data_IF_016400111615
#
_entry.id   IF_016400111615
#
_cell.length_a   1.000
_cell.length_b   1.000
_cell.length_c   1.000
_cell.angle_alpha   90.00
_cell.angle_beta   90.00
_cell.angle_gamma   90.00
#
_symmetry.space_group_name_H-M   'P 1'
#
loop_
_entity.id
_entity.type
_entity.pdbx_description
1 polymer ?
#
# COMPACT_ATOMS: atom_id res chain seq x y z
N UNK A 1 -19.96 -47.59 -1.34
CA UNK A 1 -19.81 -46.18 -1.06
C UNK A 1 -19.67 -44.58 -1.50
N UNK A 2 -20.31 -44.09 -0.94
CA UNK A 2 -19.78 -42.55 -0.80
C UNK A 2 -18.89 -42.02 -0.13
N UNK A 3 -17.88 -42.08 -1.07
CA UNK A 3 -16.03 -41.53 -0.52
C UNK A 3 -16.92 -40.12 0.30
N UNK A 4 -16.63 -40.52 1.43
CA UNK A 4 -16.20 -39.00 2.22
C UNK A 4 -15.64 -37.89 1.61
N UNK A 5 -16.63 -36.78 1.30
CA UNK A 5 -16.36 -35.58 0.47
C UNK A 5 -14.76 -35.06 1.06
N UNK A 6 -13.65 -35.10 0.41
CA UNK A 6 -12.64 -35.04 0.47
C UNK A 6 -12.12 -33.00 0.61
N UNK A 7 -11.52 -32.24 1.59
CA UNK A 7 -11.30 -31.05 1.64
C UNK A 7 -10.37 -30.90 0.34
N UNK A 8 -11.21 -30.10 -0.10
CA UNK A 8 -10.43 -29.38 -1.65
C UNK A 8 -9.34 -28.37 -0.76
N UNK A 9 -7.88 -29.07 -1.68
CA UNK A 9 -6.86 -28.52 -1.95
C UNK A 9 -6.64 -27.17 -2.64
N UNK A 10 -6.14 -26.03 -2.22
CA UNK A 10 -6.08 -24.39 -2.99
C UNK A 10 -4.26 -24.41 -2.94
N UNK A 11 -3.96 -24.03 -4.03
CA UNK A 11 -2.35 -23.51 -3.96
C UNK A 11 -2.61 -22.14 -4.12
N UNK A 12 -1.97 -21.26 -3.21
CA UNK A 12 -1.87 -19.82 -3.43
C UNK A 12 -0.53 -19.97 -3.98
N UNK A 13 -0.28 -19.13 -5.29
CA UNK A 13 1.79 -18.92 -5.59
C UNK A 13 2.05 -17.19 -5.40
N UNK A 14 2.61 -17.21 -4.27
CA UNK A 14 3.35 -16.10 -3.72
C UNK A 14 2.78 -15.35 -2.52
N UNK A 15 3.46 -15.54 -1.60
CA UNK A 15 3.72 -14.98 -0.19
C UNK A 15 3.67 -13.57 -0.15
N UNK A 16 3.37 -12.64 -0.71
CA UNK A 16 2.80 -11.30 -0.77
C UNK A 16 1.36 -11.24 0.09
N UNK A 17 1.45 -10.16 0.72
CA UNK A 17 0.17 -9.57 1.61
C UNK A 17 -1.28 -9.88 1.06
N UNK A 18 -0.89 -10.13 -0.63
CA UNK A 18 -2.54 -10.53 -1.71
C UNK A 18 -2.61 -12.01 -1.09
N UNK A 19 -1.38 -12.74 -1.38
CA UNK A 19 -0.95 -14.22 -1.10
C UNK A 19 -1.52 -14.74 0.14
N UNK A 20 -0.89 -14.14 0.97
CA UNK A 20 -1.69 -14.35 3.10
C UNK A 20 -2.83 -14.01 2.98
N UNK A 21 -3.29 -12.91 2.73
CA UNK A 21 -4.70 -12.94 2.58
C UNK A 21 -6.13 -13.53 1.60
N UNK A 22 -5.69 -14.02 0.97
CA UNK A 22 -6.57 -15.25 -0.14
C UNK A 22 -5.65 -16.53 0.33
N UNK A 23 -5.13 -17.01 1.42
CA UNK A 23 -5.15 -18.11 2.05
C UNK A 23 -5.83 -18.20 3.41
N UNK A 24 -5.45 -16.97 4.21
CA UNK A 24 -7.00 -16.83 5.37
C UNK A 24 -7.81 -17.28 4.82
N UNK A 25 -8.76 -16.78 3.72
CA UNK A 25 -10.00 -16.42 3.82
C UNK A 25 -10.50 -17.75 3.38
N UNK A 26 -9.83 -18.25 2.08
CA UNK A 26 -9.76 -19.74 1.97
C UNK A 26 -9.64 -20.86 2.91
N UNK A 27 -8.76 -20.69 3.87
CA UNK A 27 -9.28 -22.15 4.86
C UNK A 27 -9.90 -21.70 5.91
N UNK A 28 -10.80 -20.66 6.00
CA UNK A 28 -11.98 -19.87 6.65
C UNK A 28 -12.90 -19.92 5.79
N UNK A 29 -12.75 -20.48 4.49
CA UNK A 29 -13.95 -21.25 3.52
C UNK A 29 -14.10 -22.52 3.17
N UNK A 30 -13.28 -23.53 4.35
CA UNK A 30 -12.98 -24.95 4.35
C UNK A 30 -11.80 -25.36 3.50
N UNK A 31 -11.09 -24.51 2.89
CA UNK A 31 -10.09 -25.28 2.45
C UNK A 31 -9.08 -25.82 2.79
N UNK A 32 -8.42 -27.07 2.38
CA UNK A 32 -6.62 -27.00 2.73
C UNK A 32 -5.90 -26.39 2.00
N UNK A 33 -4.97 -25.32 2.57
CA UNK A 33 -4.12 -23.87 1.66
C UNK A 33 -2.34 -24.93 1.97
N UNK A 34 -1.94 -24.54 0.59
CA UNK A 34 -0.86 -25.11 0.42
C UNK A 34 -0.37 -23.12 -0.37
N UNK A 35 0.57 -22.53 0.43
CA UNK A 35 1.27 -20.99 -0.19
C UNK A 35 3.12 -21.35 -0.69
N UNK A 36 3.12 -21.29 -1.48
CA UNK A 36 3.93 -21.11 -2.70
C UNK A 36 4.77 -20.36 -2.61
N UNK A 37 6.04 -19.67 -2.35
CA UNK A 37 6.80 -18.46 -2.19
C UNK A 37 8.38 -18.74 -2.84
N UNK A 38 8.32 -18.31 -3.63
CA UNK A 38 9.73 -17.93 -4.35
C UNK A 38 10.93 -17.83 -3.87
N UNK A 39 10.91 -16.67 -2.91
CA UNK A 39 11.64 -15.84 -2.02
C UNK A 39 11.90 -16.94 -0.94
N UNK A 40 13.24 -17.15 0.21
CA UNK A 40 13.21 -17.36 1.33
C UNK A 40 12.32 -16.43 2.91
N UNK A 41 11.48 -15.66 2.41
CA UNK A 41 11.21 -14.35 3.12
C UNK A 41 9.54 -14.23 2.65
N UNK A 42 8.67 -14.23 3.51
CA UNK A 42 7.13 -13.28 3.00
C UNK A 42 7.28 -11.88 2.81
N UNK A 43 6.10 -11.21 2.26
CA UNK A 43 5.69 -9.82 2.18
C UNK A 43 5.75 -9.25 1.21
N UNK A 44 6.76 -10.21 0.14
CA UNK A 44 6.44 -9.58 -1.15
C UNK A 44 7.89 -8.32 -1.05
N UNK A 45 6.84 -7.00 -1.99
CA UNK A 45 7.80 -5.86 -1.70
C UNK A 45 7.14 -5.10 -0.28
N UNK A 46 6.35 -5.31 0.92
CA UNK A 46 6.29 -4.85 2.13
C UNK A 46 6.88 -5.90 2.60
N UNK A 47 8.21 -5.64 2.91
CA UNK A 47 9.83 -6.86 3.62
C UNK A 47 10.47 -5.89 3.82
N UNK A 48 10.98 -6.39 5.08
CA UNK A 48 12.17 -5.66 5.58
C UNK A 48 13.57 -6.91 5.11
N UNK A 49 15.25 -6.33 5.51
CA UNK A 49 16.12 -6.66 5.48
C UNK A 49 16.96 -6.77 6.33
N UNK A 50 18.14 -7.27 6.57
CA UNK A 50 19.33 -6.77 8.22
C UNK A 50 19.73 -6.44 7.08
N UNK A 51 20.44 -5.03 7.48
CA UNK A 51 21.16 -4.03 7.75
C UNK A 51 22.48 -3.85 8.30
N UNK A 52 23.61 -4.06 8.40
CA UNK A 52 24.78 -4.08 8.97
C UNK A 52 25.36 -2.58 9.23
N UNK A 53 24.71 -1.55 8.99
CA UNK A 53 24.85 -0.43 9.55
C UNK A 53 23.93 -0.05 10.89
N UNK A 54 22.79 -0.53 11.18
CA UNK A 54 21.82 -0.32 12.16
C UNK A 54 21.91 -1.41 13.18
N UNK A 55 22.65 -2.56 12.88
CA UNK A 55 22.91 -4.42 13.39
C UNK A 55 21.67 -4.63 13.31
N UNK A 56 20.69 -4.31 12.68
CA UNK A 56 19.39 -4.96 12.89
C UNK A 56 18.57 -5.30 11.54
N UNK A 57 16.91 -5.85 11.82
CA UNK A 57 16.43 -5.75 10.38
C UNK A 57 15.55 -4.47 10.60
N UNK A 58 15.84 -3.68 9.23
CA UNK A 58 14.40 -2.92 8.68
C UNK A 58 13.75 -2.61 7.48
N UNK A 59 13.07 -1.57 7.42
CA UNK A 59 11.95 -1.88 6.16
C UNK A 59 12.70 -1.84 4.72
N UNK A 60 12.40 -2.16 3.53
CA UNK A 60 13.43 -1.37 2.44
C UNK A 60 12.64 -0.58 1.74
N UNK A 61 10.90 0.21 2.76
CA UNK A 61 10.63 1.11 2.89
C UNK A 61 9.50 1.09 3.79
N UNK A 62 9.48 2.86 4.10
CA UNK A 62 8.33 2.88 5.39
C UNK A 62 7.40 2.64 4.71
N UNK A 63 6.11 1.67 5.37
CA UNK A 63 4.53 1.41 5.16
C UNK A 63 3.58 2.12 5.83
N UNK A 64 2.55 2.44 5.73
CA UNK A 64 1.46 3.35 6.20
C UNK A 64 0.46 2.92 5.61
N UNK A 65 -0.82 2.68 6.75
CA UNK A 65 -2.14 2.22 6.55
C UNK A 65 -2.47 3.83 7.04
N UNK A 66 -3.64 3.87 5.91
CA UNK A 66 -4.70 4.57 6.65
C UNK A 66 -5.92 4.06 7.57
N UNK A 67 -6.59 4.82 8.43
CA UNK A 67 -7.93 4.33 8.46
C UNK A 67 -9.17 4.05 7.84
N UNK A 68 -9.03 4.32 6.18
CA UNK A 68 -9.72 3.79 5.78
C UNK A 68 -9.54 2.35 4.67
N UNK A 69 -8.14 1.86 5.43
CA UNK A 69 -7.82 0.61 5.15
C UNK A 69 -8.28 -0.53 5.37
N UNK A 70 -9.73 -0.50 5.69
CA UNK A 70 -10.27 -1.46 6.45
C UNK A 70 -10.02 -2.99 6.31
N UNK A 71 -9.42 -3.54 5.21
CA UNK A 71 -9.14 -4.94 4.73
C UNK A 71 -7.69 -5.25 5.18
N UNK A 72 -6.88 -4.67 5.65
CA UNK A 72 -5.80 -4.46 5.98
C UNK A 72 -5.73 -4.10 7.68
N UNK A 73 -6.38 -2.90 8.43
CA UNK A 73 -6.68 -3.42 9.47
C UNK A 73 -7.61 -4.50 10.03
N UNK A 74 -8.36 -5.05 9.79
CA UNK A 74 -9.47 -6.36 9.91
C UNK A 74 -7.99 -7.51 9.82
N UNK A 75 -7.50 -7.58 8.87
CA UNK A 75 -6.00 -8.78 8.84
C UNK A 75 -5.20 -8.65 10.10
N UNK A 76 -4.88 -7.68 10.51
CA UNK A 76 -3.89 -7.06 11.26
C UNK A 76 -4.79 -7.21 13.17
N UNK A 77 -5.60 -7.10 12.85
CA UNK A 77 -6.38 -7.55 14.25
C UNK A 77 -6.53 -9.01 14.24
N UNK A 78 -7.08 -9.63 13.32
CA UNK A 78 -6.67 -10.89 13.39
C UNK A 78 -5.89 -11.48 13.81
N UNK A 79 -4.85 -11.52 13.09
CA UNK A 79 -3.15 -12.01 13.03
C UNK A 79 -2.56 -11.24 14.05
N UNK A 80 -3.49 -10.17 15.29
CA UNK A 80 -2.98 -10.14 16.43
C UNK A 80 -1.88 -9.30 16.50
N UNK A 81 -1.15 -8.61 15.27
CA UNK A 81 -0.28 -7.25 15.20
C UNK A 81 -0.87 -5.86 15.06
N UNK A 82 -2.31 -6.21 15.68
CA UNK A 82 -2.78 -4.72 15.08
C UNK A 82 -2.37 -3.33 16.67
N UNK A 83 -1.58 -3.77 17.48
CA UNK A 83 -1.43 -3.30 18.90
C UNK A 83 0.34 -2.99 18.58
N UNK A 84 0.71 -3.52 17.26
CA UNK A 84 2.78 -2.89 16.82
C UNK A 84 2.21 -1.75 15.18
N UNK A 85 0.67 -1.05 14.91
CA UNK A 85 0.57 0.16 14.18
C UNK A 85 0.04 0.98 15.35
N UNK A 86 1.08 2.09 15.71
CA UNK A 86 0.85 3.31 16.32
C UNK A 86 -0.20 4.01 15.28
N UNK A 87 -1.34 4.62 15.95
CA UNK A 87 -2.55 5.26 15.92
C UNK A 87 -1.89 6.54 15.95
N UNK A 88 -1.51 7.74 14.75
CA UNK A 88 -1.36 8.53 15.15
C UNK A 88 -2.68 9.57 14.07
N UNK A 89 -2.91 10.63 14.75
CA UNK A 89 -4.48 11.29 14.42
C UNK A 89 -3.74 12.59 13.63
N UNK A 90 -2.76 13.25 13.84
CA UNK A 90 -1.96 14.27 13.47
C UNK A 90 -1.30 14.21 12.58
N UNK A 91 -1.16 14.81 11.51
CA UNK A 91 -0.28 14.83 10.15
C UNK A 91 0.31 16.08 10.61
N UNK A 92 1.63 16.17 10.50
CA UNK A 92 2.71 17.26 10.36
C UNK A 92 3.00 17.33 8.97
N UNK A 93 3.08 18.79 8.63
CA UNK A 93 3.55 19.32 7.45
C UNK A 93 4.89 20.64 7.61
N UNK A 94 5.90 20.54 7.27
CA UNK A 94 6.84 21.48 7.26
C UNK A 94 7.04 21.98 6.02
N UNK A 95 6.76 23.82 5.81
CA UNK A 95 6.67 24.12 4.81
C UNK A 95 8.10 24.74 4.57
N UNK A 96 8.78 24.81 3.28
CA UNK A 96 9.74 25.47 2.22
C UNK A 96 10.58 26.04 3.47
N UNK A 97 9.75 27.00 4.40
CA UNK A 97 10.08 27.87 5.73
C UNK A 97 10.20 27.31 6.48
N UNK A 98 10.42 26.56 6.96
CA UNK A 98 10.63 25.65 8.10
C UNK A 98 9.25 25.54 9.00
N UNK A 99 8.29 26.55 8.74
CA UNK A 99 7.29 26.32 9.52
C UNK A 99 6.51 25.11 9.58
N UNK A 100 6.04 24.27 10.75
CA UNK A 100 5.30 23.84 11.42
C UNK A 100 4.27 23.81 11.61
N UNK A 101 3.11 22.54 10.40
CA UNK A 101 1.50 22.72 10.94
C UNK A 101 1.19 21.35 11.49
N UNK A 102 0.83 21.39 12.44
CA UNK A 102 0.14 20.36 12.94
C UNK A 102 -1.36 19.73 12.76
N UNK A 103 -2.14 19.03 11.71
CA UNK A 103 -3.19 18.93 11.01
C UNK A 103 -3.52 17.70 11.77
N UNK A 104 -4.49 18.30 12.85
CA UNK A 104 -5.33 17.24 13.69
C UNK A 104 -6.74 17.41 13.29
N UNK A 105 -7.73 16.23 12.64
CA UNK A 105 -9.15 16.54 12.37
C UNK A 105 -10.30 16.40 13.48
N UNK A 106 -11.30 17.56 13.64
CA UNK A 106 -11.89 17.07 14.94
C UNK A 106 -12.76 16.21 14.49
N UNK A 107 -13.03 15.94 15.47
CA UNK A 107 -13.64 14.30 15.60
C UNK A 107 -14.98 14.95 16.22
N UNK A 108 -15.21 15.64 16.72
CA UNK A 108 -17.08 16.68 16.79
C UNK A 108 -17.17 17.07 15.60
N UNK A 109 -16.66 17.24 14.68
CA UNK A 109 -17.59 17.32 13.30
C UNK A 109 -17.68 16.73 12.33
N UNK A 110 -18.88 16.44 11.39
CA UNK A 110 -19.33 15.25 10.62
C UNK A 110 -18.08 15.75 9.47
N UNK A 111 -18.26 14.58 9.29
CA UNK A 111 -17.07 14.63 7.69
C UNK A 111 -18.16 15.24 6.63
N UNK A 112 -17.47 16.26 5.37
CA UNK A 112 -15.93 16.47 5.86
C UNK A 112 -15.71 17.90 6.64
N UNK A 113 -16.39 18.29 7.09
CA UNK A 113 -15.97 19.76 8.24
C UNK A 113 -14.84 18.99 9.09
N UNK A 114 -14.76 17.57 9.24
CA UNK A 114 -14.11 17.82 10.49
C UNK A 114 -12.27 18.00 10.05
N UNK A 115 -12.06 18.34 8.62
CA UNK A 115 -10.92 18.10 8.51
C UNK A 115 -10.75 20.31 7.95
N UNK A 116 -11.63 20.87 8.30
CA UNK A 116 -11.49 22.34 8.07
C UNK A 116 -10.26 22.61 9.23
N UNK A 117 -10.09 22.40 10.52
CA UNK A 117 -8.48 22.38 11.20
C UNK A 117 -7.19 22.30 9.79
N UNK A 118 -7.14 21.29 9.30
CA UNK A 118 -6.11 21.45 8.31
C UNK A 118 -6.34 22.77 7.23
N UNK A 119 -7.20 23.17 6.83
CA UNK A 119 -7.12 24.08 6.17
C UNK A 119 -7.03 25.45 6.23
N UNK A 120 -7.30 26.02 8.33
CA UNK A 120 -6.99 26.73 9.39
C UNK A 120 -5.33 26.64 9.86
N UNK A 121 -4.93 25.66 9.76
CA UNK A 121 -3.55 25.16 9.85
C UNK A 121 -2.49 25.16 9.20
N UNK A 122 -2.64 25.64 8.07
CA UNK A 122 -1.60 25.78 7.11
C UNK A 122 -1.48 26.96 7.10
N UNK A 123 -0.81 27.76 7.45
CA UNK A 123 -0.29 28.98 7.90
C UNK A 123 0.44 29.82 6.59
N UNK A 124 1.25 28.69 5.54
CA UNK A 124 2.20 29.26 4.66
C UNK A 124 1.10 29.35 3.80
N UNK A 125 -0.38 28.63 3.54
CA UNK A 125 -1.17 29.55 2.76
C UNK A 125 -2.17 30.70 2.86
N UNK A 126 -2.35 31.96 1.96
CA UNK A 126 -3.28 32.74 2.07
C UNK A 126 -4.46 32.40 2.50
N UNK A 127 -5.77 33.01 2.83
CA UNK A 127 -6.83 32.93 2.74
C UNK A 127 -7.40 32.33 2.01
N UNK A 128 -7.13 32.97 0.34
CA UNK A 128 -7.74 33.08 -0.68
C UNK A 128 -7.41 31.55 -1.45
N UNK A 129 -5.44 31.23 -1.29
CA UNK A 129 -5.11 30.09 -1.79
C UNK A 129 -5.94 28.40 -0.40
N UNK A 130 -6.06 28.79 0.68
CA UNK A 130 -7.29 27.81 1.15
C UNK A 130 -8.37 27.62 0.72
N UNK A 131 -9.03 29.20 0.21
CA UNK A 131 -10.81 29.16 -0.08
C UNK A 131 -10.29 28.03 -1.44
N UNK A 132 -9.57 28.47 -2.23
CA UNK A 132 -9.18 28.07 -3.77
C UNK A 132 -9.13 25.96 -3.32
N UNK A 133 -8.18 25.63 -2.42
CA UNK A 133 -7.91 24.34 -1.87
C UNK A 133 -9.37 23.55 -1.96
N UNK A 134 -10.36 24.23 -0.40
CA UNK A 134 -11.17 23.88 -0.67
C UNK A 134 -12.11 23.67 -1.25
N UNK A 135 -12.24 24.40 -2.31
CA UNK A 135 -12.95 24.46 -3.32
C UNK A 135 -12.57 23.43 -4.36
N UNK A 136 -11.22 23.26 -4.76
CA UNK A 136 -10.39 22.29 -5.11
C UNK A 136 -10.75 20.89 -4.67
N UNK A 137 -11.10 20.85 -3.50
CA UNK A 137 -11.32 18.93 -3.03
C UNK A 137 -12.81 18.78 -3.28
N UNK A 138 -13.66 19.91 -2.82
CA UNK A 138 -15.49 19.81 -3.04
C UNK A 138 -14.98 19.24 -4.58
N UNK A 139 -14.86 19.59 -5.74
CA UNK A 139 -14.61 19.62 -7.24
C UNK A 139 -14.38 18.55 -7.49
N UNK A 140 -13.09 17.70 -6.58
CA UNK A 140 -12.12 16.06 -6.74
C UNK A 140 -13.36 15.54 -6.62
N UNK A 141 -14.05 15.67 -5.50
CA UNK A 141 -15.32 15.02 -4.85
C UNK A 141 -16.26 14.70 -5.59
N UNK A 142 -16.20 15.70 -6.13
CA UNK A 142 -17.66 15.57 -7.44
C UNK A 142 -17.54 15.34 -9.31
N UNK A 143 -16.38 15.03 -9.16
CA UNK A 143 -15.13 14.86 -10.03
C UNK A 143 -16.25 13.75 -11.26
N UNK A 144 -16.46 13.24 -12.60
CA UNK A 144 -17.69 12.15 -12.96
C UNK A 144 -17.00 12.48 -14.40
N UNK A 145 -17.40 11.20 -15.29
CA UNK A 145 -17.03 10.96 -16.51
C UNK A 145 -15.95 11.35 -17.37
N UNK A 146 -15.87 11.92 -18.11
CA UNK A 146 -14.49 11.87 -19.00
C UNK A 146 -13.43 13.02 -18.13
N UNK A 147 -13.30 13.59 -17.28
CA UNK A 147 -12.89 14.34 -16.18
C UNK A 147 -12.11 13.19 -15.58
N UNK A 148 -12.68 11.24 -14.52
CA UNK A 148 -12.01 11.12 -14.34
C UNK A 148 -10.36 10.57 -15.19
N UNK A 149 -10.73 10.37 -16.49
CA UNK A 149 -9.63 9.93 -17.69
C UNK A 149 -8.74 11.05 -17.89
N UNK A 150 -8.36 12.57 -16.46
CA UNK A 150 -7.56 13.18 -17.12
C UNK A 150 -6.25 12.82 -16.27
N UNK A 151 -5.05 13.41 -16.27
CA UNK A 151 -4.38 13.42 -15.48
C UNK A 151 -4.66 14.62 -14.30
N UNK A 152 -4.21 14.06 -13.01
CA UNK A 152 -4.32 15.21 -11.83
C UNK A 152 -3.88 16.31 -11.94
N UNK A 153 -2.53 16.31 -12.68
CA UNK A 153 -1.94 17.76 -12.99
C UNK A 153 -2.93 18.80 -13.78
N UNK A 154 -3.06 18.53 -14.76
CA UNK A 154 -3.86 18.61 -16.10
C UNK A 154 -5.44 19.07 -15.14
N UNK A 155 -6.02 18.25 -15.28
CA UNK A 155 -7.47 18.64 -14.18
C UNK A 155 -7.09 19.99 -13.23
N UNK A 156 -6.07 19.79 -12.28
CA UNK A 156 -6.27 20.76 -11.12
C UNK A 156 -5.96 22.16 -11.60
N UNK A 157 -4.75 22.27 -13.21
CA UNK A 157 -4.44 23.80 -13.80
C UNK A 157 -6.04 24.32 -14.79
N UNK A 158 -6.84 22.95 -14.88
CA UNK A 158 -8.13 23.42 -15.99
C UNK A 158 -8.96 23.75 -15.08
N UNK A 159 -9.16 23.41 -13.82
CA UNK A 159 -10.11 24.31 -12.45
C UNK A 159 -9.33 25.22 -11.77
N UNK A 160 -8.21 26.13 -12.19
CA UNK A 160 -7.58 27.22 -11.94
C UNK A 160 -6.92 27.15 -10.36
N UNK A 161 -6.64 26.02 -10.14
CA UNK A 161 -6.12 25.90 -8.71
C UNK A 161 -4.40 26.94 -9.00
N UNK A 162 -4.00 27.25 -7.88
CA UNK A 162 -2.80 28.11 -8.06
C UNK A 162 -2.17 27.40 -7.92
N UNK A 163 -0.58 27.41 -8.93
CA UNK A 163 0.32 26.76 -9.30
C UNK A 163 1.51 26.09 -7.46
N UNK A 164 1.27 27.21 -6.80
CA UNK A 164 1.74 27.12 -5.40
C UNK A 164 0.87 26.10 -4.07
N UNK A 165 -0.74 26.14 -4.46
CA UNK A 165 -0.95 25.37 -3.88
C UNK A 165 -0.80 23.74 -4.44
N UNK A 166 -0.77 23.58 -5.77
CA UNK A 166 -0.46 22.51 -6.86
C UNK A 166 0.94 21.75 -5.99
N UNK A 167 2.19 22.82 -6.16
CA UNK A 167 2.78 22.17 -5.56
C UNK A 167 3.21 21.88 -4.03
N UNK A 168 2.57 22.80 -3.25
CA UNK A 168 3.06 22.67 -1.84
C UNK A 168 1.39 21.73 -1.13
N UNK A 169 0.60 21.09 -1.62
CA UNK A 169 -0.44 20.59 -0.99
C UNK A 169 -0.90 19.30 -1.80
N UNK A 170 -1.36 19.56 -3.25
CA UNK A 170 -1.70 18.39 -3.98
C UNK A 170 -0.46 17.72 -4.65
N UNK A 171 0.31 17.70 -5.22
CA UNK A 171 1.53 17.38 -5.76
C UNK A 171 1.90 16.10 -4.30
N UNK A 172 2.15 16.57 -2.86
CA UNK A 172 3.22 15.82 -1.91
C UNK A 172 2.04 14.65 -1.26
N UNK A 173 0.74 15.36 -1.60
CA UNK A 173 -0.63 14.41 -1.52
C UNK A 173 -1.23 13.16 -2.02
N UNK A 174 -0.78 13.83 -3.06
CA UNK A 174 -1.04 12.55 -4.18
C UNK A 174 -0.37 11.52 -4.60
N UNK A 175 1.00 12.60 -4.76
CA UNK A 175 2.48 11.59 -5.21
C UNK A 175 2.63 10.37 -3.72
N UNK A 176 2.73 10.29 -2.42
CA UNK A 176 2.77 9.78 -1.45
C UNK A 176 1.86 8.79 -1.08
N UNK A 177 0.71 9.55 -1.42
CA UNK A 177 -0.57 7.93 -1.39
C UNK A 177 -1.18 7.16 -2.30
N UNK A 178 -0.04 7.52 -4.03
CA UNK A 178 -0.28 6.77 -4.71
C UNK A 178 1.45 6.37 -5.62
N UNK A 179 2.23 7.05 -5.46
CA UNK A 179 3.66 6.68 -5.63
C UNK A 179 3.88 7.18 -7.14
N UNK A 180 3.09 7.79 -7.37
CA UNK A 180 3.09 8.39 -8.99
C UNK A 180 2.94 9.57 -8.95
N UNK A 181 3.40 10.45 -10.19
CA UNK A 181 3.82 12.14 -10.20
C UNK A 181 2.50 12.17 -10.65
N UNK A 182 2.03 13.68 -10.01
CA UNK A 182 0.54 14.16 -10.74
C UNK A 182 0.48 14.35 -11.97
N UNK A 183 1.52 14.48 -12.59
CA UNK A 183 1.42 14.63 -14.06
C UNK A 183 1.19 13.21 -14.89
N UNK A 184 1.13 12.06 -14.09
CA UNK A 184 0.57 10.74 -14.78
C UNK A 184 -0.35 9.96 -13.79
N UNK A 185 -1.11 10.38 -12.52
CA UNK A 185 -1.89 10.29 -12.07
C UNK A 185 -3.44 10.72 -12.21
N UNK A 186 -4.33 9.56 -12.72
CA UNK A 186 -5.67 9.88 -12.77
C UNK A 186 -6.46 10.87 -12.14
N UNK A 187 -7.61 11.32 -12.74
CA UNK A 187 -8.39 11.86 -11.05
C UNK A 187 -9.32 10.93 -10.89
N UNK A 188 -9.29 10.04 -11.57
CA UNK A 188 -9.98 8.92 -11.04
C UNK A 188 -9.21 8.56 -9.33
N UNK A 189 -7.85 8.11 -9.61
CA UNK A 189 -7.26 7.53 -8.33
C UNK A 189 -7.08 8.96 -7.45
N UNK A 190 -7.07 10.36 -7.89
CA UNK A 190 -6.92 11.31 -7.04
C UNK A 190 -8.19 11.66 -6.29
N UNK A 191 -8.99 11.27 -7.00
CA UNK A 191 -10.65 11.66 -6.46
C UNK A 191 -10.82 10.12 -5.06
N UNK A 192 -10.29 9.15 -5.71
CA UNK A 192 -10.32 7.61 -4.87
C UNK A 192 -9.73 8.20 -3.19
N UNK A 193 -8.56 8.51 -2.92
CA UNK A 193 -7.70 9.19 -1.96
C UNK A 193 -8.01 10.40 -1.37
N UNK A 194 -8.78 11.58 -1.71
CA UNK A 194 -9.61 12.73 -1.74
C UNK A 194 -10.55 12.45 -0.86
N UNK A 195 -11.44 11.67 -1.41
CA UNK A 195 -13.05 11.12 -1.07
C UNK A 195 -12.43 10.09 0.35
N UNK A 196 -12.58 8.94 -0.10
CA UNK A 196 -11.95 7.74 0.69
C UNK A 196 -11.10 7.89 1.84
N UNK A 197 -10.05 8.37 1.45
CA UNK A 197 -8.62 8.33 2.03
C UNK A 197 -8.98 9.79 3.17
N UNK A 198 -9.67 10.50 3.01
CA UNK A 198 -10.17 11.97 4.15
C UNK A 198 -11.54 13.06 4.07
N UNK A 199 -12.08 12.58 3.03
CA UNK A 199 -13.67 13.20 2.77
C UNK A 199 -14.50 13.02 3.50
N UNK A 200 -14.50 11.11 3.61
CA UNK A 200 -15.61 10.70 3.29
C UNK A 200 -16.26 10.30 5.11
N UNK A 201 -15.42 9.95 5.86
CA UNK A 201 -15.05 9.67 6.90
C UNK A 201 -13.82 10.37 7.73
N UNK A 202 -14.64 10.57 9.53
CA UNK A 202 -13.35 11.27 10.26
C UNK A 202 -12.02 10.63 10.63
N UNK A 203 -12.17 9.32 10.77
CA UNK A 203 -10.91 8.10 10.56
C UNK A 203 -10.55 8.26 9.34
N UNK A 204 -10.85 8.23 8.66
CA UNK A 204 -10.73 7.68 7.13
C UNK A 204 -8.43 8.25 6.93
N UNK A 205 -8.45 9.40 7.61
CA UNK A 205 -7.17 10.29 7.50
C UNK A 205 -6.16 9.91 8.57
N UNK A 206 -6.49 8.84 9.55
CA UNK A 206 -6.02 8.45 11.12
C UNK A 206 -4.72 7.62 10.45
N UNK A 207 -3.35 7.73 10.29
CA UNK A 207 -3.13 7.07 10.17
C UNK A 207 -2.09 5.38 11.00
N UNK A 208 -1.81 4.50 10.43
CA UNK A 208 -1.51 3.56 11.41
C UNK A 208 -0.13 3.06 11.08
N UNK A 209 0.98 3.35 11.67
CA UNK A 209 2.35 3.30 11.19
C UNK A 209 2.88 1.91 12.39
N UNK A 210 3.74 1.10 11.27
CA UNK A 210 4.17 -0.11 12.30
C UNK A 210 5.82 0.34 13.19
N UNK A 211 5.79 -0.10 13.96
CA UNK A 211 6.49 0.21 15.09
C UNK A 211 7.53 -0.53 15.08
N UNK A 212 7.29 -2.04 14.77
CA UNK A 212 8.31 -3.01 14.25
C UNK A 212 8.63 -3.58 13.18
N UNK A 213 9.10 -3.61 12.26
CA UNK A 213 10.06 -4.49 10.77
C UNK A 213 8.84 -4.78 10.49
N UNK A 214 8.17 -4.63 9.13
CA UNK A 214 7.31 -5.78 8.34
C UNK A 214 7.63 -6.67 8.38
N UNK A 215 8.61 -7.31 8.30
CA UNK A 215 9.31 -8.74 8.28
C UNK A 215 8.79 -9.82 9.77
N UNK A 216 9.08 -9.06 10.72
CA UNK A 216 8.19 -9.70 12.26
C UNK A 216 6.80 -9.48 11.99
N UNK A 217 6.07 -8.49 11.66
CA UNK A 217 4.55 -8.17 11.18
C UNK A 217 4.15 -9.34 10.77
N UNK A 218 4.92 -9.36 9.15
CA UNK A 218 4.34 -10.06 8.33
C UNK A 218 5.10 -12.00 8.16
N UNK A 219 6.39 -11.63 8.96
CA UNK A 219 7.34 -12.76 8.19
C UNK A 219 7.17 -13.62 9.79
N UNK A 220 6.16 -13.10 10.56
CA UNK A 220 6.54 -13.96 11.95
C UNK A 220 5.11 -13.92 12.50
N UNK A 221 4.48 -12.95 13.10
CA UNK A 221 3.27 -12.87 13.56
C UNK A 221 1.83 -13.31 12.02
N UNK A 222 1.94 -12.80 11.61
CA UNK A 222 0.78 -13.37 10.21
C UNK A 222 0.84 -14.67 9.93
N UNK A 223 2.65 -15.10 10.05
CA UNK A 223 2.70 -16.18 9.60
C UNK A 223 2.15 -17.77 10.59
N UNK A 224 2.39 -16.90 11.97
CA UNK A 224 2.14 -17.98 12.96
C UNK A 224 0.75 -18.20 13.03
N UNK A 225 0.03 -17.08 12.97
CA UNK A 225 -2.02 -17.12 12.86
C UNK A 225 -2.15 -18.07 11.97
N UNK A 226 -1.41 -17.72 10.14
CA UNK A 226 -1.85 -18.78 9.26
C UNK A 226 -1.50 -20.10 9.16
N UNK A 227 -0.31 -20.51 9.84
CA UNK A 227 -0.30 -21.85 10.44
C UNK A 227 -0.89 -22.62 11.59
N UNK A 228 -1.14 -21.58 12.42
CA UNK A 228 -2.36 -21.96 13.59
C UNK A 228 -3.66 -22.35 12.92
N UNK A 229 -3.85 -21.54 11.78
CA UNK A 229 -4.90 -22.08 10.91
C UNK A 229 -4.77 -22.48 9.96
N UNK A 230 -3.95 -23.77 10.10
CA UNK A 230 -3.87 -24.86 9.23
C UNK A 230 -3.21 -24.30 7.66
N UNK A 231 -2.58 -23.38 7.36
CA UNK A 231 -1.94 -22.76 6.23
C UNK A 231 -0.96 -23.48 6.37
N UNK A 232 -0.52 -24.62 5.33
CA UNK A 232 1.17 -24.56 4.94
C UNK A 232 1.46 -23.80 4.25
N UNK A 233 3.14 -23.31 4.75
CA UNK A 233 3.56 -22.44 4.18
C UNK A 233 5.10 -22.92 3.69
N UNK A 234 5.58 -22.81 2.14
CA UNK A 234 6.94 -23.17 1.79
C UNK A 234 7.21 -21.87 0.93
N UNK A 235 8.40 -21.73 1.70
CA UNK A 235 9.24 -20.78 1.46
C UNK A 235 10.62 -21.28 0.46
N UNK A 236 11.53 -20.10 -0.61
CA UNK A 236 12.35 -20.73 -1.24
C UNK A 236 12.07 -22.12 -2.47
N UNK A 237 10.33 -21.85 -2.87
CA UNK A 237 9.76 -22.64 -3.21
C UNK A 237 9.02 -21.87 -5.01
N UNK A 238 9.79 -22.00 -5.71
CA UNK A 238 10.08 -20.89 -6.65
C UNK A 238 8.54 -22.46 -7.85
N UNK A 239 7.73 -21.47 -8.24
CA UNK A 239 6.67 -22.54 -9.07
C UNK A 239 6.71 -21.34 -10.17
N UNK A 240 7.25 -22.82 -11.26
CA UNK A 240 7.29 -22.98 -12.23
C UNK A 240 6.27 -22.99 -13.90
N UNK A 241 5.68 -23.32 -13.34
CA UNK A 241 3.73 -23.72 -14.02
C UNK A 241 2.94 -24.19 -13.87
N UNK A 242 1.66 -24.14 -14.28
CA UNK A 242 0.67 -24.76 -13.57
C UNK A 242 0.10 -25.63 -14.73
N UNK A 243 -0.30 -26.94 -14.05
CA UNK A 243 -0.59 -28.00 -14.98
C UNK A 243 -2.19 -27.72 -15.17
N UNK A 244 -3.15 -28.26 -16.14
CA UNK A 244 -4.14 -28.24 -17.16
C UNK A 244 -4.11 -29.15 -17.53
N UNK A 245 -5.36 -29.79 -17.71
CA UNK A 245 -6.34 -30.77 -17.83
C UNK A 245 -7.48 -30.32 -18.09
N UNK A 246 -8.66 -30.88 -19.27
CA UNK A 246 -9.73 -30.09 -19.73
C UNK A 246 -10.21 -28.73 -19.55
N UNK A 247 -9.65 -28.12 -19.55
CA UNK A 247 -9.52 -26.60 -19.09
C UNK A 247 -9.28 -25.62 -17.48
N UNK A 248 -8.92 -27.04 -17.09
CA UNK A 248 -8.99 -26.61 -15.30
C UNK A 248 -7.50 -26.92 -15.00
N UNK A 249 -7.36 -26.38 -13.90
CA UNK A 249 -6.22 -26.90 -13.22
C UNK A 249 -6.55 -27.95 -12.35
N UNK A 250 -5.27 -28.89 -12.62
CA UNK A 250 -4.59 -29.82 -11.97
C UNK A 250 -3.46 -30.17 -11.02
N UNK A 251 -2.85 -29.60 -10.82
CA UNK A 251 -1.20 -28.76 -10.03
C UNK A 251 -0.79 -27.54 -10.12
N UNK A 252 0.53 -27.45 -9.52
CA UNK A 252 1.34 -26.45 -9.61
C UNK A 252 2.87 -27.24 -9.63
N UNK A 253 3.75 -26.70 -10.75
CA UNK A 253 5.00 -27.46 -10.93
C UNK A 253 5.85 -26.59 -10.00
N UNK A 254 6.79 -27.63 -9.32
CA UNK A 254 7.44 -26.96 -8.67
C UNK A 254 9.05 -27.69 -8.89
N UNK A 255 10.37 -26.99 -8.83
CA UNK A 255 11.52 -28.01 -8.02
C UNK A 255 11.38 -28.88 -7.77
N UNK A 256 11.44 -30.67 -8.50
CA UNK A 256 11.14 -32.18 -7.77
C UNK A 256 9.84 -32.10 -8.13
N UNK A 257 8.80 -31.87 -8.66
CA UNK A 257 7.51 -32.38 -9.23
C UNK A 257 6.51 -31.45 -9.02
N UNK A 258 4.98 -31.83 -8.83
CA UNK A 258 4.29 -31.25 -9.28
C UNK A 258 3.43 -31.04 -7.83
N UNK A 259 2.78 -30.13 -6.91
CA UNK A 259 1.80 -30.12 -5.86
C UNK A 259 0.18 -30.69 -6.99
N UNK A 260 -0.01 -31.74 -6.65
CA UNK A 260 -1.79 -31.62 -6.65
C UNK A 260 -2.30 -30.66 -6.08
N UNK A 261 -3.51 -30.46 -6.92
CA UNK A 261 -4.53 -28.88 -6.34
C UNK A 261 -6.02 -29.05 -6.79
N UNK A 262 -7.14 -28.42 -6.43
CA UNK A 262 -8.48 -28.06 -6.95
C UNK A 262 -8.69 -27.13 -7.16
N UNK A 263 -7.71 -25.99 -7.07
CA UNK A 263 -7.54 -24.64 -7.62
C UNK A 263 -6.44 -24.27 -7.33
N UNK A 264 -6.36 -22.98 -7.83
CA UNK A 264 -4.99 -22.22 -7.89
C UNK A 264 -5.28 -20.31 -7.57
N UNK A 265 -4.64 -19.79 -6.80
CA UNK A 265 -4.55 -18.26 -6.86
C UNK A 265 -3.33 -18.17 -6.86
N UNK A 266 -3.12 -17.41 -8.24
CA UNK A 266 -1.95 -16.88 -9.01
C UNK A 266 -2.19 -15.01 -7.91
N UNK A 267 -0.93 -15.50 -6.95
CA UNK A 267 -0.89 -13.39 -6.21
C UNK A 267 0.46 -13.09 -6.25
N UNK A 268 1.07 -12.72 -7.66
CA UNK A 268 2.34 -12.80 -7.75
C UNK A 268 2.19 -11.17 -8.67
N UNK A 269 3.72 -10.66 -8.40
CA UNK A 269 3.16 -9.47 -9.36
C UNK A 269 3.07 -9.61 -10.72
N UNK A 270 2.74 -8.69 -11.70
CA UNK A 270 1.66 -8.58 -12.70
C UNK A 270 3.03 -9.14 -13.92
N UNK A 271 4.65 -9.23 -13.94
CA UNK A 271 5.05 -9.20 -14.74
C UNK A 271 5.72 -10.82 -14.51
N UNK A 272 5.57 -11.38 -13.19
CA UNK A 272 5.47 -12.98 -13.21
C UNK A 272 4.30 -13.50 -13.10
N UNK A 273 2.97 -13.34 -13.15
CA UNK A 273 1.58 -13.41 -13.58
C UNK A 273 1.84 -13.54 -15.68
N UNK A 274 2.48 -12.97 -15.61
CA UNK A 274 2.59 -12.67 -17.28
C UNK A 274 3.35 -13.85 -17.68
N UNK A 275 4.23 -13.93 -17.20
CA UNK A 275 5.23 -15.30 -17.34
C UNK A 275 4.33 -16.70 -16.77
N UNK A 276 4.16 -16.92 -15.65
CA UNK A 276 3.40 -18.13 -15.23
C UNK A 276 1.87 -18.15 -16.20
N UNK A 277 0.96 -17.25 -16.77
CA UNK A 277 -0.07 -17.61 -17.09
C UNK A 277 -0.54 -16.40 -18.16
N UNK A 278 0.61 -16.19 -19.70
CA UNK A 278 0.18 -15.22 -20.23
C UNK A 278 -0.99 -14.91 -21.23
N UNK A 279 -1.65 -15.83 -21.14
CA UNK A 279 -2.96 -15.93 -21.85
C UNK A 279 -3.89 -15.18 -20.96
N UNK A 280 -3.63 -15.46 -19.79
CA UNK A 280 -4.79 -14.45 -18.88
C UNK A 280 -4.47 -12.79 -19.01
N UNK A 281 -3.17 -12.79 -19.13
CA UNK A 281 -2.78 -11.27 -18.63
C UNK A 281 -1.98 -10.95 -20.21
N UNK A 282 -2.33 -10.48 -21.23
CA UNK A 282 -1.92 -10.95 -22.65
C UNK A 282 -0.85 -9.66 -22.59
N UNK A 283 -1.16 -8.66 -22.52
CA UNK A 283 -0.93 -6.93 -22.26
C UNK A 283 -0.32 -6.12 -21.01
N UNK A 284 -0.23 -7.38 -20.03
CA UNK A 284 0.52 -6.77 -18.75
C UNK A 284 1.94 -5.67 -18.89
N UNK A 285 3.12 -6.39 -19.51
CA UNK A 285 3.86 -5.56 -19.53
C UNK A 285 3.89 -4.29 -21.05
N UNK A 286 2.73 -4.09 -21.27
CA UNK A 286 2.73 -2.86 -22.46
C UNK A 286 2.07 -1.90 -21.99
N UNK A 287 0.48 -2.64 -21.26
CA UNK A 287 -0.70 -1.37 -20.31
C UNK A 287 -0.10 -1.16 -18.99
N UNK A 288 0.67 -2.12 -18.27
CA UNK A 288 0.63 -2.21 -16.60
C UNK A 288 2.07 -1.13 -16.14
N UNK A 289 2.21 -0.23 -16.35
CA UNK A 289 3.61 0.50 -16.06
C UNK A 289 3.54 0.64 -14.16
N UNK A 290 5.00 0.53 -14.15
CA UNK A 290 5.11 0.75 -12.74
C UNK A 290 6.22 2.31 -12.31
N UNK A 291 5.69 2.66 -10.88
CA UNK A 291 6.26 3.60 -10.38
C UNK A 291 7.17 3.65 -9.63
N UNK A 292 8.39 4.30 -8.93
CA UNK A 292 9.55 3.99 -8.33
C UNK A 292 9.21 4.39 -7.47
N UNK A 293 9.82 3.98 -5.79
CA UNK A 293 9.66 4.71 -4.95
C UNK A 293 11.01 4.45 -4.29
N UNK A 294 11.79 5.48 -3.70
CA UNK A 294 13.15 5.47 -3.04
C UNK A 294 13.34 5.34 -1.76
N UNK A 295 13.85 5.10 -1.01
CA UNK A 295 13.74 5.18 0.82
C UNK A 295 15.46 5.51 0.98
N UNK A 296 15.73 6.90 2.02
CA UNK A 296 16.96 6.94 2.50
C UNK A 296 16.59 6.32 4.21
N UNK A 297 17.86 5.43 4.12
CA UNK A 297 18.09 5.09 5.52
C UNK A 297 18.92 6.08 5.85
N UNK A 298 18.52 6.74 7.19
CA UNK A 298 20.19 7.62 8.44
C UNK A 298 20.06 7.13 9.63
N UNK A 299 21.37 6.85 9.80
CA UNK A 299 21.61 6.58 11.50
C UNK A 299 22.32 7.78 11.60
N UNK A 300 22.21 8.34 12.51
CA UNK A 300 22.53 9.57 13.81
C UNK A 300 23.36 8.74 14.77
N UNK A 301 24.30 9.87 15.87
CA UNK A 301 24.68 9.29 16.73
C UNK A 301 24.10 9.71 18.49
N UNK A 302 22.68 11.02 17.44
CA UNK A 302 21.68 10.94 18.53
C UNK A 302 20.22 10.93 17.82
N UNK A 303 19.19 11.05 18.39
CA UNK A 303 17.96 11.83 17.58
C UNK A 303 17.95 12.76 17.20
N UNK A 304 17.98 12.79 15.64
CA UNK A 304 17.69 13.79 14.61
C UNK A 304 16.48 14.63 14.06
N UNK A 305 15.51 14.50 14.53
CA UNK A 305 14.47 14.42 14.51
C UNK A 305 12.97 14.31 15.36
N UNK A 306 12.94 15.10 15.94
CA UNK A 306 11.76 15.12 17.58
C UNK A 306 10.23 14.32 16.91
N UNK A 307 9.72 15.12 16.01
CA UNK A 307 8.39 14.38 15.38
C UNK A 307 8.46 12.74 15.02
N UNK A 308 7.56 12.33 15.29
CA UNK A 308 7.52 10.54 14.70
C UNK A 308 6.98 10.39 13.49
N UNK A 309 6.60 11.66 12.65
CA UNK A 309 6.99 11.73 11.04
C UNK A 309 6.59 12.81 10.46
N UNK A 310 7.26 13.39 9.33
CA UNK A 310 6.19 14.93 8.90
C UNK A 310 6.29 14.51 7.70
N UNK A 311 5.86 15.59 6.89
CA UNK A 311 5.58 15.94 5.47
C UNK A 311 6.51 17.13 4.90
N UNK A 312 7.85 16.97 4.18
CA UNK A 312 8.72 18.45 3.62
C UNK A 312 8.22 18.80 2.42
N UNK A 313 7.09 19.96 3.15
CA UNK A 313 6.83 20.13 1.36
C UNK A 313 7.61 21.02 0.56
N UNK A 314 7.42 21.01 -0.73
CA UNK A 314 8.91 21.29 -1.87
C UNK A 314 9.87 20.72 -1.26
N UNK A 315 10.34 19.57 -0.89
CA UNK A 315 11.52 19.18 -1.15
C UNK A 315 12.29 17.85 -1.44
N UNK A 316 13.15 17.63 -1.89
CA UNK A 316 13.36 16.20 -2.28
C UNK A 316 12.78 15.14 -1.22
N UNK A 317 13.03 15.11 -0.16
CA UNK A 317 12.50 14.85 1.10
C UNK A 317 11.24 14.54 1.25
N UNK A 318 10.42 13.82 0.93
CA UNK A 318 8.85 13.85 0.91
C UNK A 318 7.70 13.75 2.11
N UNK A 319 8.56 12.47 2.50
CA UNK A 319 8.15 12.11 4.05
C UNK A 319 9.04 11.83 4.62
N UNK A 320 9.12 11.98 6.81
CA UNK A 320 10.42 11.63 7.24
C UNK A 320 9.53 10.61 8.03
N UNK A 321 9.70 9.62 8.34
CA UNK A 321 9.71 8.61 9.69
C UNK A 321 10.98 8.55 10.49
N UNK A 322 10.45 8.78 12.12
CA UNK A 322 11.15 8.30 13.06
C UNK A 322 11.00 6.78 13.56
N UNK A 323 12.18 5.89 13.85
CA UNK A 323 11.89 4.75 14.01
C UNK A 323 12.97 4.40 15.76
N UNK A 324 12.34 4.23 16.71
CA UNK A 324 13.18 3.83 17.38
C UNK A 324 13.65 2.14 17.35
N UNK A 325 12.93 1.37 17.13
CA UNK A 325 13.43 -0.04 16.90
C UNK A 325 14.15 -0.36 15.55
N UNK A 326 14.19 0.33 14.52
CA UNK A 326 15.81 0.66 13.45
C UNK A 326 17.18 1.50 14.14
N UNK A 327 16.90 2.16 14.87
CA UNK A 327 18.07 2.82 15.55
C UNK A 327 19.27 1.95 15.99
N UNK A 328 18.84 0.68 16.31
CA UNK A 328 20.21 -0.39 16.58
C UNK A 328 20.56 -0.32 17.99
N UNK A 329 20.72 0.26 18.69
CA UNK A 329 21.08 0.82 19.88
C UNK A 329 20.24 2.21 21.00
N UNK A 330 20.31 1.73 22.34
CA UNK A 330 19.95 2.98 22.85
C UNK A 330 20.53 4.66 22.94
N UNK A 331 19.94 5.61 22.37
CA UNK A 331 20.68 6.39 22.50
C UNK A 331 20.74 7.18 20.92
N UNK A 332 21.06 6.10 20.10
CA UNK A 332 21.15 6.25 18.53
C UNK A 332 19.72 6.89 18.08
N UNK A 333 20.06 7.63 16.96
CA UNK A 333 18.83 8.29 16.22
C UNK A 333 18.87 7.20 14.78
N UNK A 334 17.59 7.20 14.41
CA UNK A 334 16.93 6.56 13.25
C UNK A 334 16.17 7.21 12.67
N UNK A 335 16.20 7.56 11.40
CA UNK A 335 15.04 8.37 10.55
C UNK A 335 15.21 7.86 8.83
N UNK A 336 13.76 7.42 8.37
CA UNK A 336 13.86 6.93 7.14
C UNK A 336 13.24 8.01 6.32
N UNK A 337 13.44 8.70 4.94
CA UNK A 337 12.78 9.54 4.19
C UNK A 337 12.70 8.63 3.42
N UNK A 338 11.36 8.83 2.31
CA UNK A 338 10.45 7.83 1.62
C UNK A 338 10.31 8.86 0.82
N UNK A 339 10.63 9.15 -0.86
CA UNK A 339 10.27 9.59 -1.92
C UNK A 339 9.77 8.73 -2.88
N UNK A 340 8.39 9.33 -2.89
CA UNK A 340 7.20 8.66 -4.22
C UNK A 340 8.29 8.92 -5.45
N UNK A 341 7.31 8.40 -6.75
CA UNK A 341 7.32 9.01 -7.72
C UNK A 341 8.67 9.31 -8.22
N UNK A 342 9.99 8.33 -7.72
CA UNK A 342 11.30 8.81 -7.89
C UNK A 342 12.13 8.63 -8.93
N UNK A 343 11.35 8.42 -10.37
CA UNK A 343 12.29 8.41 -11.58
C UNK A 343 13.16 9.15 -11.84
N UNK A 344 13.15 10.41 -11.48
CA UNK A 344 14.56 11.28 -11.59
C UNK A 344 15.44 10.88 -10.46
N UNK A 345 15.49 9.28 -9.86
CA UNK A 345 16.21 9.70 -9.13
C UNK A 345 17.27 8.09 -9.76
N UNK A 346 16.53 7.44 -10.60
CA UNK A 346 16.98 6.38 -11.34
C UNK A 346 18.44 6.46 -11.80
N UNK A 347 19.21 5.74 -11.49
CA UNK A 347 20.64 5.74 -11.48
C UNK A 347 21.14 7.03 -11.40
N UNK A 348 20.92 7.89 -10.44
CA UNK A 348 21.30 9.21 -10.03
C UNK A 348 22.80 8.79 -8.97
N UNK A 349 23.57 9.97 -8.60
CA UNK A 349 24.53 9.96 -7.39
C UNK A 349 23.73 9.53 -6.28
N UNK A 350 23.94 8.75 -5.47
CA UNK A 350 23.62 7.98 -4.09
C UNK A 350 24.35 8.67 -3.29
N UNK A 351 25.15 9.34 -3.46
CA UNK A 351 26.09 10.37 -2.09
C UNK A 351 25.49 11.77 -2.15
N UNK A 352 25.48 11.99 -3.05
CA UNK A 352 24.97 13.05 -3.68
C UNK A 352 23.33 13.58 -2.52
N UNK A 353 22.10 12.49 -3.40
CA UNK A 353 21.18 12.19 -2.68
C UNK A 353 21.28 12.16 -1.08
N UNK A 354 21.98 11.41 -0.43
CA UNK A 354 22.01 11.72 0.94
C UNK A 354 22.34 12.80 1.53
N UNK A 355 23.48 13.54 1.19
CA UNK A 355 23.86 14.91 1.31
C UNK A 355 22.67 15.76 0.94
N UNK A 356 21.96 16.07 0.19
CA UNK A 356 20.74 16.88 -0.43
C UNK A 356 20.09 16.20 0.83
N UNK A 357 19.21 15.27 1.04
CA UNK A 357 18.64 14.52 2.17
C UNK A 357 18.63 15.24 3.73
N UNK A 358 20.71 15.03 4.02
CA UNK A 358 20.33 15.18 5.07
C UNK A 358 20.72 16.99 5.53
N UNK A 359 20.88 17.53 4.32
CA UNK A 359 21.01 19.44 4.36
C UNK A 359 19.65 19.52 4.35
N UNK A 360 18.60 19.07 3.68
CA UNK A 360 17.15 19.48 3.71
C UNK A 360 16.53 19.26 5.57
N UNK A 361 17.15 17.55 6.12
CA UNK A 361 16.73 17.59 7.25
C UNK A 361 17.18 18.67 8.48
N UNK A 362 18.49 18.92 8.12
CA UNK A 362 19.07 19.80 9.07
C UNK A 362 18.27 21.37 8.89
N UNK A 363 18.11 21.54 7.99
CA UNK A 363 17.31 23.13 7.42
C UNK A 363 16.14 23.22 8.59
N UNK A 364 15.32 22.06 8.69
CA UNK A 364 13.43 22.16 8.79
C UNK A 364 14.09 21.80 10.88
N UNK A 365 14.68 20.47 11.11
CA UNK A 365 15.02 19.61 12.29
C UNK A 365 16.39 20.48 12.69
N UNK A 366 16.12 21.41 14.13
CA UNK A 366 17.00 21.99 14.97
C UNK A 366 18.18 20.70 15.48
N UNK A 367 17.61 19.54 15.78
CA UNK A 367 18.87 18.26 16.49
C UNK A 367 18.92 17.60 15.39
N UNK A 368 18.74 17.74 13.91
CA UNK A 368 19.72 17.11 12.83
C UNK A 368 20.84 17.93 12.73
N UNK A 369 20.75 18.92 12.88
CA UNK A 369 22.36 20.19 12.82
C UNK A 369 23.45 19.76 13.83
N UNK A 370 22.98 18.91 15.23
CA UNK A 370 23.80 18.89 15.97
C UNK A 370 24.30 17.26 16.09
N UNK A 371 23.52 16.59 15.28
CA UNK A 371 23.68 15.39 15.26
C UNK A 371 24.40 14.39 14.18
N UNK A 372 25.30 14.15 14.45
CA UNK A 372 26.76 13.22 13.44
C UNK A 372 25.64 12.28 12.46
N UNK A 373 26.09 11.85 11.38
CA UNK A 373 25.44 10.83 10.72
C UNK A 373 26.72 9.59 10.75
N UNK A 374 26.26 8.79 11.09
CA UNK A 374 27.53 7.50 11.31
C UNK A 374 27.11 6.73 10.20
N UNK A 375 25.87 6.70 9.39
CA UNK A 375 25.95 5.52 8.00
C UNK A 375 24.37 6.13 7.38
N UNK A 376 24.17 5.73 6.03
CA UNK A 376 23.21 5.73 5.13
C UNK A 376 23.45 4.63 4.10
N UNK A 377 21.97 4.35 3.66
CA UNK A 377 21.48 3.34 2.44
C UNK A 377 20.71 4.25 1.91
N UNK A 378 20.64 3.91 0.62
CA UNK A 378 19.35 4.20 -0.34
C UNK A 378 18.99 3.22 -1.11
N UNK A 379 17.47 3.07 -0.45
CA UNK A 379 16.94 1.77 -0.96
C UNK A 379 16.12 2.01 -2.26
N UNK A 380 16.27 2.01 -3.83
CA UNK A 380 15.01 1.94 -4.55
C UNK A 380 14.30 0.69 -5.18
N UNK A 381 13.44 0.65 -5.04
CA UNK A 381 11.91 -0.21 -5.81
C UNK A 381 11.90 0.46 -6.91
N UNK A 382 12.49 0.11 -8.23
CA UNK A 382 11.90 0.21 -9.42
C UNK A 382 10.56 0.01 -9.93
N UNK A 383 9.79 -0.79 -9.24
CA UNK A 383 8.37 -1.49 -9.47
C UNK A 383 7.74 -1.44 -8.57
N UNK A 384 7.67 -0.17 -7.55
CA UNK A 384 7.18 -0.32 -5.53
C UNK A 384 5.95 -0.37 -6.09
N UNK A 385 5.05 0.42 -6.83
CA UNK A 385 4.02 0.23 -6.84
C UNK A 385 3.16 0.48 -8.90
N UNK A 386 1.76 0.26 -8.54
CA UNK A 386 1.74 -0.21 -10.44
C UNK A 386 1.12 1.54 -10.50
N UNK A 387 1.56 2.12 -11.96
CA UNK A 387 1.28 3.75 -12.08
C UNK A 387 -0.09 3.52 -11.97
N UNK A 388 -1.12 4.69 -11.36
CA UNK A 388 -2.55 5.03 -11.57
C UNK A 388 -2.63 5.87 -12.60
N UNK A 389 -2.38 5.51 -13.91
CA UNK A 389 -2.59 6.33 -14.87
C UNK A 389 -3.92 6.90 -15.34
N UNK A 390 -4.19 7.38 -15.89
CA UNK A 390 -5.75 7.46 -17.05
C UNK A 390 -5.58 6.28 -17.88
N UNK A 391 -7.05 5.48 -17.52
CA UNK A 391 -7.11 4.12 -18.41
C UNK A 391 -6.79 2.94 -17.66
N UNK A 392 -5.76 3.03 -16.64
CA UNK A 392 -5.73 2.03 -16.29
C UNK A 392 -6.55 1.15 -15.57
N UNK A 393 -7.44 1.52 -15.20
CA UNK A 393 -8.78 0.53 -14.81
C UNK A 393 -9.44 -0.26 -15.62
N UNK A 394 -9.68 0.22 -16.96
CA UNK A 394 -9.98 -0.23 -17.99
C UNK A 394 -8.91 -1.89 -18.44
N UNK A 395 -7.88 -1.99 -18.09
CA UNK A 395 -6.84 -2.71 -18.22
C UNK A 395 -6.26 -3.28 -16.96
N UNK A 396 -6.89 -3.44 -15.86
CA UNK A 396 -6.82 -4.40 -14.31
C UNK A 396 -7.73 -5.63 -14.59
N UNK A 397 -6.81 -6.28 -14.93
CA UNK A 397 -7.97 -7.74 -14.93
C UNK A 397 -8.70 -7.95 -13.73
N UNK A 398 -9.88 -8.26 -13.18
CA UNK A 398 -10.48 -8.96 -12.46
C UNK A 398 -9.80 -10.38 -12.07
N UNK A 399 -10.51 -10.59 -10.65
CA UNK A 399 -9.99 -12.17 -10.13
C UNK A 399 -10.32 -13.44 -10.17
N UNK A 400 -11.87 -13.10 -11.44
CA UNK A 400 -12.34 -14.24 -12.04
C UNK A 400 -11.72 -14.38 -13.27
N UNK A 401 -11.12 -15.63 -13.91
CA UNK A 401 -10.18 -15.75 -15.11
C UNK A 401 -11.08 -16.83 -15.87
N UNK A 402 -11.14 -17.17 -17.03
CA UNK A 402 -11.19 -18.19 -17.90
C UNK A 402 -11.29 -19.47 -17.86
N UNK A 403 -10.34 -19.61 -16.31
CA UNK A 403 -10.04 -20.96 -16.15
C UNK A 403 -10.77 -21.23 -15.00
N UNK A 404 -11.89 -21.91 -14.71
CA UNK A 404 -12.07 -22.00 -13.90
C UNK A 404 -11.92 -21.73 -12.63
N UNK A 405 -11.30 -22.97 -12.35
CA UNK A 405 -10.71 -22.66 -10.79
C UNK A 405 -9.52 -22.17 -10.65
N UNK A 406 -9.20 -21.30 -10.79
CA UNK A 406 -7.91 -20.45 -11.04
C UNK A 406 -8.63 -18.94 -10.55
N UNK A 407 -8.29 -18.12 -10.38
CA UNK A 407 -8.57 -16.74 -9.71
C UNK A 407 -6.78 -16.05 -9.77
N UNK A 408 -6.80 -14.65 -10.37
CA UNK A 408 -6.01 -13.80 -10.26
C UNK A 408 -6.20 -12.85 -8.73
N UNK A 409 -4.88 -12.68 -7.90
CA UNK A 409 -5.17 -11.57 -6.64
C UNK A 409 -3.78 -10.87 -6.77
N UNK A 410 -3.29 -9.65 -6.39
CA UNK A 410 -2.38 -8.61 -6.24
C UNK A 410 -2.79 -7.22 -6.56
N UNK A 411 -2.45 -6.22 -5.91
CA UNK A 411 -2.88 -5.04 -5.81
C UNK A 411 -3.28 -4.23 -7.40
N UNK A 412 -2.46 -5.06 -8.22
CA UNK A 412 -2.27 -4.80 -9.67
C UNK A 412 -3.99 -5.11 -10.20
N UNK A 413 -4.72 -6.37 -9.45
CA UNK A 413 -5.93 -6.62 -10.06
C UNK A 413 -6.91 -5.62 -9.90
N UNK A 414 -8.44 -5.65 -10.36
CA UNK A 414 -9.21 -4.39 -10.10
C UNK A 414 -10.10 -5.04 -9.18
N UNK A 415 -9.16 -4.12 -7.84
CA UNK A 415 -9.90 -4.28 -6.71
C UNK A 415 -10.94 -2.78 -6.36
N UNK A 416 -10.96 -1.74 -7.43
CA UNK A 416 -11.19 -0.20 -7.05
C UNK A 416 -10.42 0.34 -6.00
N UNK A 417 -9.37 -0.24 -5.76
CA UNK A 417 -8.40 0.51 -4.53
C UNK A 417 -6.82 0.61 -5.47
N UNK A 418 -6.07 1.91 -5.24
CA UNK A 418 -4.84 1.97 -6.37
C UNK A 418 -4.07 0.50 -4.94
N UNK A 419 -2.90 0.69 -6.04
CA UNK A 419 -1.78 -0.15 -5.39
C UNK A 419 -0.84 -0.36 -3.75
N UNK A 420 -1.67 -0.82 -3.25
CA UNK A 420 -1.32 -0.36 -1.64
C UNK A 420 -1.55 -1.96 -0.90
N UNK A 421 -1.14 -1.56 0.60
CA UNK A 421 -1.77 -2.49 1.33
C UNK A 421 -3.04 -2.96 1.15
N UNK A 422 -3.45 -2.07 1.37
CA UNK A 422 -5.20 -2.15 1.15
C UNK A 422 -5.94 -3.20 0.41
N UNK A 423 -5.23 -2.41 -1.51
CA UNK A 423 -5.28 -3.35 -2.46
C UNK A 423 -5.28 -4.40 -2.55
N UNK A 424 -3.58 -4.90 -1.79
CA UNK A 424 -3.14 -6.23 -1.85
C UNK A 424 -4.04 -6.96 -0.85
N UNK A 425 -4.37 -6.64 0.14
CA UNK A 425 -5.65 -7.42 0.92
C UNK A 425 -7.13 -7.90 0.43
N UNK A 426 -7.54 -6.50 0.01
CA UNK A 426 -8.99 -7.13 -0.42
C UNK A 426 -8.60 -8.01 -1.62
N UNK A 427 -7.76 -7.75 -3.02
CA UNK A 427 -7.58 -8.77 -3.97
C UNK A 427 -7.42 -10.28 -3.98
N UNK A 428 -7.02 -10.25 -2.42
CA UNK A 428 -6.53 -11.76 -1.77
C UNK A 428 -8.01 -12.09 -1.74
N UNK A 429 -8.52 -11.19 -0.96
CA UNK A 429 -10.21 -11.88 -0.32
C UNK A 429 -11.11 -12.16 -1.71
N UNK A 430 -10.71 -11.11 -2.43
CA UNK A 430 -11.64 -11.27 -3.64
C UNK A 430 -11.72 -12.62 -4.36
N UNK A 431 -9.96 -12.71 -4.42
CA UNK A 431 -10.07 -14.21 -5.37
C UNK A 431 -10.42 -15.57 -4.33
N UNK A 432 -10.30 -15.07 -3.37
CA UNK A 432 -10.70 -16.24 -2.47
C UNK A 432 -12.23 -16.53 -2.54
N UNK A 433 -12.96 -15.04 -2.34
CA UNK A 433 -14.89 -15.35 -2.87
C UNK A 433 -14.90 -15.43 -4.17
N UNK A 434 -14.17 -15.67 -5.03
CA UNK A 434 -14.36 -15.86 -6.19
C UNK A 434 -14.44 -17.94 -6.63
N UNK A 435 -13.00 -18.16 -5.98
CA UNK A 435 -12.52 -19.18 -5.97
C UNK A 435 -13.33 -20.56 -5.12
N UNK A 436 -13.42 -20.39 -3.86
CA UNK A 436 -14.12 -20.69 -3.12
C UNK A 436 -16.03 -21.37 -3.45
N UNK A 437 -16.77 -21.10 -4.52
CA UNK A 437 -18.06 -21.42 -5.21
C UNK A 437 -17.59 -22.45 -5.92
N UNK A 438 -16.41 -22.51 -6.66
CA UNK A 438 -15.89 -23.32 -7.65
C UNK A 438 -15.41 -24.36 -6.85
N UNK A 439 -14.33 -24.84 -6.23
CA UNK A 439 -13.95 -25.59 -5.06
C UNK A 439 -14.59 -26.54 -3.80
N UNK A 440 -15.49 -25.67 -3.39
CA UNK A 440 -15.59 -26.26 -1.99
C UNK A 440 -17.35 -26.06 -2.32
N UNK A 441 -17.63 -27.86 -2.47
CA UNK A 441 -19.34 -28.28 -2.36
C UNK A 441 -19.58 -26.83 -1.53
N UNK A 442 -21.10 -26.64 -1.97
CA UNK A 442 -22.29 -25.74 -1.20
C UNK A 442 -22.59 -25.97 -0.14
N UNK A 443 -22.62 -27.98 0.78
CA UNK A 443 -22.83 -27.99 1.86
C UNK A 443 -21.72 -27.99 2.71
N UNK A 444 -20.32 -27.81 2.47
CA UNK A 444 -18.86 -27.90 3.24
C UNK A 444 -18.64 -26.45 2.94
N UNK A 445 -19.04 -25.39 2.48
CA UNK A 445 -18.86 -24.16 2.84
C UNK A 445 -19.30 -23.74 4.05
N UNK A 446 -17.60 -23.26 4.38
CA UNK A 446 -17.93 -22.21 6.02
C UNK A 446 -18.27 -20.53 5.66
N UNK A 447 -18.86 -20.20 6.41
CA UNK A 447 -18.67 -18.55 6.33
C UNK A 447 -17.98 -17.37 5.82
N UNK A 448 -17.11 -18.14 4.59
CA UNK A 448 -15.89 -16.72 4.11
C UNK A 448 -16.64 -15.37 4.71
N UNK A 449 -15.88 -14.65 5.73
CA UNK A 449 -15.92 -13.04 6.04
C UNK A 449 -16.30 -12.01 4.70
N UNK A 450 -15.70 -12.64 3.45
CA UNK A 450 -15.37 -11.54 2.48
C UNK A 450 -14.82 -9.91 2.85
N UNK A 451 -15.25 -9.10 1.89
CA UNK A 451 -14.56 -7.78 2.60
C UNK A 451 -15.09 -7.03 3.64
N UNK A 452 -14.15 -6.35 4.46
CA UNK A 452 -14.74 -5.61 5.09
C UNK A 452 -15.21 -4.71 4.48
N UNK A 453 -16.61 -4.19 5.47
CA UNK A 453 -17.14 -3.04 4.79
C UNK A 453 -16.49 -1.63 4.66
N UNK A 454 -16.01 -1.05 3.42
CA UNK A 454 -15.29 0.30 4.07
C UNK A 454 -15.95 1.37 5.24
N UNK A 455 -15.40 2.04 5.27
CA UNK A 455 -15.98 3.39 6.44
C UNK A 455 -17.08 3.97 6.18
N UNK A 456 -18.18 4.17 6.46
CA UNK A 456 -19.40 4.48 6.33
C UNK A 456 -19.37 6.28 6.03
N UNK A 457 -20.07 6.56 4.90
CA UNK A 457 -19.67 7.83 4.70
C UNK A 457 -20.85 8.81 5.62
N UNK A 458 -20.08 9.67 6.34
CA UNK A 458 -21.26 10.90 7.13
C UNK A 458 -22.38 11.21 5.96
N UNK A 459 -23.23 11.69 6.99
CA UNK A 459 -24.92 12.10 6.28
C UNK A 459 -24.15 12.97 5.26
N UNK A 460 -23.62 14.57 5.87
CA UNK A 460 -23.31 15.08 5.04
C UNK A 460 -22.05 15.09 3.44
N UNK A 461 -21.13 14.47 4.21
CA UNK A 461 -20.33 13.53 2.68
C UNK A 461 -20.98 12.85 1.70
N UNK A 462 -22.30 12.32 2.14
CA UNK A 462 -23.16 11.83 1.25
C UNK A 462 -24.16 12.10 0.23
N UNK A 463 -24.60 13.52 0.93
CA UNK A 463 -25.41 14.92 0.77
C UNK A 463 -23.98 15.75 -0.60
N UNK A 464 -23.00 15.71 -0.13
CA UNK A 464 -22.03 16.56 -1.25
C UNK A 464 -21.44 15.75 -2.18
N UNK A 465 -21.47 14.57 -1.99
CA UNK A 465 -20.47 13.64 -3.21
C UNK A 465 -21.00 12.59 -3.48
N UNK A 466 -21.85 12.05 -3.31
CA UNK A 466 -23.35 11.45 -3.29
C UNK A 466 -23.06 9.61 -3.04
N UNK A 467 -23.95 8.76 -3.00
CA UNK A 467 -23.48 7.43 -2.12
C UNK A 467 -22.32 6.98 -2.47
#
# INVERSE_FOLDING_TARGET
MVKAPTTPHVVVVGAGLAGLAAAAALVEGGCRVTVLEARRRVGGRAASFDDPVGGGLVDACQHVAMGCCTNFLDLARRAGFAGSLRHDRTLWFISPEGERSACTPWSSLPAPLHLAPLLFGMRHFSWWERARLGLGMLRLARARGAALDDTAAAWLKRIGQPERVVRLFWQPVLESALGESIDLVSVSAARKVAVDGFLAHPQAADLHVPVEPLGVLFGERLLDWLRETGVRIETGTPVQGIERDGGEVRGVCIPGGVVACDGVVVAVPWRAAARLVPELVPQAEERLAASPITAVHLWFDRQAIDLPHAVLVGRVSQWVFRSEAAAGAPGLGYCQVVISASRGLLGGDRDRLVATVVDELREVFPEARTATLLGSRVVTDPTAVLSVRPGVDAVRPGAATRIRNMALAGDWTATGWPSTMEGAVRSGRIAAATLLPVVVPEGLRRNDRGLSPDLPRGLLARLLFGA
#
